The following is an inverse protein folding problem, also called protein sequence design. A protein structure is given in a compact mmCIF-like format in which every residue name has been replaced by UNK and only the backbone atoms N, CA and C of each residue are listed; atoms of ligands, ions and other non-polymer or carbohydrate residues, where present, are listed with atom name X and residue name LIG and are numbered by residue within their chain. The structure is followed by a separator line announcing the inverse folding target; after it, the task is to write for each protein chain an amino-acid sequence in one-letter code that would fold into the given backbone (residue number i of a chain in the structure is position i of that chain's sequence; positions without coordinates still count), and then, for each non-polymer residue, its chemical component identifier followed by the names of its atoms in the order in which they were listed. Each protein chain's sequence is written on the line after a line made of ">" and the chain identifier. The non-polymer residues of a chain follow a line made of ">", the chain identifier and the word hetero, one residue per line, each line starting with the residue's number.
data_IF_684648677308
#
_entry.id   IF_684648677308
#
_cell.length_a   1.000
_cell.length_b   1.000
_cell.length_c   1.000
_cell.angle_alpha   90.00
_cell.angle_beta   90.00
_cell.angle_gamma   90.00
#
_symmetry.space_group_name_H-M   'P 1'
#
loop_
_entity.id
_entity.type
_entity.pdbx_description
1 polymer ?
#
# COMPACT_ATOMS: atom_id res chain seq x y z
N UNK A 1 -4.63 7.98 -5.84
CA UNK A 1 -3.74 7.39 -5.25
C UNK A 1 -2.31 7.49 -4.19
N UNK A 2 -2.15 8.96 -3.71
CA UNK A 2 -1.20 9.33 -2.75
C UNK A 2 -1.90 9.01 -2.06
N UNK A 3 -3.29 9.86 -1.76
CA UNK A 3 -4.67 9.46 0.08
C UNK A 3 -4.80 7.90 0.12
N UNK A 4 -4.55 7.33 -0.97
CA UNK A 4 -5.01 5.77 -0.67
C UNK A 4 -3.62 5.40 -0.14
N UNK A 5 -2.63 5.78 -0.64
CA UNK A 5 -1.50 5.06 -0.01
C UNK A 5 -0.69 5.75 1.07
N UNK A 6 -0.64 6.54 1.47
CA UNK A 6 -1.06 7.14 2.81
C UNK A 6 -1.71 6.55 4.11
N UNK A 7 -3.53 6.95 3.50
CA UNK A 7 -3.77 6.37 4.84
C UNK A 7 -4.45 4.48 5.07
N UNK A 8 -3.91 3.97 3.64
CA UNK A 8 -4.00 2.60 3.65
C UNK A 8 -2.78 1.85 4.85
N UNK A 9 -1.64 2.45 4.63
CA UNK A 9 -0.80 2.06 5.62
C UNK A 9 -0.80 2.56 6.97
N UNK A 10 -1.64 3.40 7.47
CA UNK A 10 -2.14 3.77 8.67
C UNK A 10 -2.66 2.79 9.74
N UNK A 11 -3.59 1.87 9.39
CA UNK A 11 -4.32 1.12 10.03
C UNK A 11 -3.09 -0.06 9.84
N UNK A 12 -2.16 -0.66 9.09
CA UNK A 12 -1.49 -1.48 9.08
C UNK A 12 -0.26 -1.55 10.04
N UNK A 13 0.44 -0.11 9.97
CA UNK A 13 1.50 0.38 11.16
C UNK A 13 0.83 0.01 12.67
N UNK A 14 -0.61 1.03 12.84
CA UNK A 14 -1.69 0.75 13.76
C UNK A 14 -1.60 -0.84 14.68
N UNK A 15 -1.77 -1.70 13.61
CA UNK A 15 -2.13 -2.90 14.27
C UNK A 15 -0.99 -4.04 14.26
N UNK A 16 0.11 -3.33 13.68
CA UNK A 16 1.68 -4.23 13.55
C UNK A 16 2.27 -4.26 14.98
N UNK A 17 2.11 -2.75 15.35
CA UNK A 17 2.51 -2.15 16.22
C UNK A 17 1.88 -2.28 18.00
N UNK A 18 0.74 -3.18 18.13
CA UNK A 18 -0.35 -2.75 18.75
C UNK A 18 -0.12 -2.73 20.12
N UNK A 19 0.76 -3.69 20.34
CA UNK A 19 1.67 -3.59 22.25
C UNK A 19 2.71 -3.01 22.39
N UNK A 20 3.11 -1.96 21.40
CA UNK A 20 3.80 -1.24 21.68
C UNK A 20 3.78 0.43 21.33
N UNK A 21 2.99 1.08 22.75
CA UNK A 21 2.30 2.57 21.76
C UNK A 21 3.34 3.07 21.72
N UNK A 22 4.50 3.23 22.39
CA UNK A 22 5.63 4.17 22.56
C UNK A 22 6.18 4.40 20.55
N UNK A 23 6.67 3.03 20.33
CA UNK A 23 7.09 3.02 19.30
C UNK A 23 5.91 3.09 17.91
N UNK A 24 4.97 2.34 17.83
CA UNK A 24 3.73 2.53 17.32
C UNK A 24 3.69 4.29 17.36
N UNK A 25 3.45 5.38 17.94
CA UNK A 25 3.15 6.33 18.06
C UNK A 25 4.59 7.11 17.17
N UNK A 26 5.72 6.29 17.25
CA UNK A 26 6.83 7.01 16.96
C UNK A 26 6.73 6.89 15.32
N UNK A 27 6.26 5.44 15.11
CA UNK A 27 5.91 5.00 13.54
C UNK A 27 4.80 5.60 12.72
N UNK A 28 3.84 6.00 13.36
CA UNK A 28 2.74 6.95 12.96
C UNK A 28 3.22 7.97 12.81
N UNK A 29 3.86 8.82 13.62
CA UNK A 29 4.15 9.99 13.34
C UNK A 29 5.59 10.55 11.99
N UNK A 30 6.15 9.01 12.40
CA UNK A 30 7.05 9.35 11.11
C UNK A 30 6.80 9.13 9.38
N UNK A 31 5.77 8.25 9.67
CA UNK A 31 5.05 7.79 8.21
C UNK A 31 4.02 8.79 7.60
N UNK A 32 3.75 9.43 8.56
CA UNK A 32 2.54 10.55 8.26
C UNK A 32 3.40 12.27 7.41
N UNK A 33 4.46 12.13 7.98
CA UNK A 33 5.70 12.97 7.89
C UNK A 33 6.48 12.54 6.55
N UNK A 34 6.85 11.25 6.44
CA UNK A 34 7.35 11.03 5.16
C UNK A 34 6.25 10.56 3.90
N UNK A 35 4.87 10.83 4.26
CA UNK A 35 3.93 10.77 3.46
C UNK A 35 3.46 12.63 2.82
N UNK A 36 3.05 13.24 4.00
CA UNK A 36 3.08 14.91 3.92
C UNK A 36 4.44 15.24 2.56
N UNK A 37 5.60 14.72 3.43
CA UNK A 37 6.48 15.08 2.03
C UNK A 37 6.42 14.56 0.68
N UNK A 38 5.94 13.16 0.75
CA UNK A 38 6.46 12.50 0.02
C UNK A 38 4.72 12.99 -1.40
N UNK A 39 3.97 13.49 -0.75
CA UNK A 39 2.67 13.97 -1.71
C UNK A 39 2.79 15.79 -1.91
N UNK A 40 4.17 16.45 -1.06
CA UNK A 40 4.57 17.43 -1.55
C UNK A 40 5.19 17.84 -2.88
N UNK A 41 6.18 16.28 -2.68
CA UNK A 41 7.43 16.15 -3.89
C UNK A 41 6.39 16.03 -4.84
N UNK A 42 5.54 14.64 -5.02
CA UNK A 42 4.96 14.24 -6.22
C UNK A 42 4.08 15.65 -6.38
N UNK A 43 2.89 16.21 -6.03
CA UNK A 43 2.47 17.42 -6.71
C UNK A 43 3.26 18.75 -7.14
N UNK A 44 4.71 19.01 -6.74
CA UNK A 44 5.44 19.78 -6.76
C UNK A 44 6.70 19.32 -8.36
N UNK A 45 6.99 17.69 -8.84
CA UNK A 45 7.40 17.21 -9.28
C UNK A 45 7.43 17.79 -11.21
N UNK A 46 7.71 18.02 -11.55
CA UNK A 46 8.01 18.53 -13.10
C UNK A 46 8.66 16.60 -13.48
N UNK A 47 9.24 15.58 -13.34
CA UNK A 47 9.35 14.77 -13.49
C UNK A 47 8.46 13.55 -12.96
N UNK A 48 8.35 12.81 -13.91
CA UNK A 48 8.07 11.30 -13.11
C UNK A 48 8.89 10.38 -11.88
N UNK A 49 9.74 10.66 -12.55
CA UNK A 49 11.22 10.16 -12.01
C UNK A 49 11.13 10.36 -10.33
N UNK A 50 10.97 11.32 -10.22
CA UNK A 50 10.84 11.99 -9.25
C UNK A 50 9.59 11.76 -7.86
N UNK A 51 8.54 11.88 -9.08
CA UNK A 51 7.61 11.29 -8.63
C UNK A 51 7.09 9.56 -7.91
N UNK A 52 8.03 9.09 -8.41
CA UNK A 52 8.45 7.48 -8.29
C UNK A 52 8.83 6.96 -7.08
N UNK A 53 10.29 8.21 -6.68
CA UNK A 53 11.28 8.01 -5.75
C UNK A 53 10.24 8.45 -4.38
N UNK A 54 9.35 9.30 -4.60
CA UNK A 54 7.96 9.26 -3.25
C UNK A 54 7.58 8.05 -2.98
N UNK A 55 6.72 7.87 -3.68
CA UNK A 55 6.47 6.59 -3.78
C UNK A 55 6.93 5.36 -2.94
N UNK A 56 8.62 5.24 -4.16
CA UNK A 56 9.36 3.83 -3.47
C UNK A 56 9.51 3.98 -1.98
N UNK A 57 9.65 5.08 -1.55
CA UNK A 57 9.71 5.20 0.12
C UNK A 57 8.51 5.29 1.00
N UNK A 58 7.29 5.52 0.50
CA UNK A 58 6.18 4.96 0.87
C UNK A 58 5.96 3.34 1.15
N UNK A 59 6.68 2.81 -0.08
CA UNK A 59 6.50 1.18 0.37
C UNK A 59 7.08 0.59 0.37
N UNK A 60 8.60 1.25 0.75
CA UNK A 60 9.77 0.81 1.78
C UNK A 60 9.50 0.43 2.92
N UNK A 61 8.58 1.69 3.51
CA UNK A 61 8.57 1.30 5.25
C UNK A 61 7.18 0.68 4.93
N UNK A 62 6.39 0.10 4.35
CA UNK A 62 5.37 -0.51 4.64
C UNK A 62 5.96 -2.17 4.34
N UNK A 63 6.79 -2.40 3.03
CA UNK A 63 7.58 -3.90 3.66
C UNK A 63 8.17 -3.79 4.29
N UNK A 64 8.92 -3.22 5.15
CA UNK A 64 8.96 -3.16 6.57
C UNK A 64 8.60 -3.56 7.32
N UNK A 65 7.08 -3.11 7.89
CA UNK A 65 6.48 -3.65 8.76
C UNK A 65 5.50 -5.37 8.17
N UNK A 66 5.86 -5.25 7.11
CA UNK A 66 5.25 -6.86 6.51
C UNK A 66 6.37 -7.68 6.89
N UNK A 67 7.81 -7.03 6.77
CA UNK A 67 8.97 -8.07 7.74
C UNK A 67 8.78 -8.13 8.89
N UNK A 68 8.53 -7.01 9.43
CA UNK A 68 8.34 -7.18 11.24
C UNK A 68 7.32 -8.37 11.55
N UNK A 69 5.94 -8.16 10.67
CA UNK A 69 5.07 -9.32 10.64
C UNK A 69 5.19 -11.15 10.75
N UNK A 70 5.99 -10.67 9.25
CA UNK A 70 6.97 -12.39 8.74
C UNK A 70 7.92 -12.96 10.02
N UNK A 71 8.81 -11.86 10.62
CA UNK A 71 9.77 -12.67 11.51
C UNK A 71 8.78 -12.50 12.84
N UNK A 72 7.55 -12.64 13.12
CA UNK A 72 6.64 -12.81 14.09
C UNK A 72 7.14 -11.48 15.39
N UNK A 73 7.95 -10.50 14.96
CA UNK A 73 8.10 -9.52 15.89
C UNK A 73 6.55 -8.28 15.51
N UNK A 74 5.84 -8.28 14.80
CA UNK A 74 4.48 -7.86 14.51
C UNK A 74 3.47 -7.85 14.67
N UNK A 75 2.48 -7.77 15.15
CA UNK A 75 1.07 -8.56 15.77
C UNK A 75 0.44 -8.04 14.46
N UNK A 76 -0.87 -9.32 14.26
CA UNK A 76 -1.95 -9.26 13.30
C UNK A 76 -2.42 -10.66 13.28
N UNK A 77 -3.28 -10.33 11.95
CA UNK A 77 -4.34 -11.54 11.82
C UNK A 77 -3.26 -12.13 10.64
N UNK A 78 -2.60 -13.70 10.94
CA UNK A 78 -2.04 -14.19 9.69
C UNK A 78 -2.58 -14.06 8.10
N UNK A 79 -3.88 -13.94 8.07
CA UNK A 79 -4.22 -13.77 6.73
C UNK A 79 -4.45 -12.29 5.98
N UNK A 80 -4.20 -11.29 7.27
CA UNK A 80 -4.39 -9.95 6.50
C UNK A 80 -2.84 -9.58 5.90
N UNK A 81 -1.22 -10.14 6.28
CA UNK A 81 -0.18 -10.01 5.68
C UNK A 81 -0.41 -10.74 4.19
N UNK A 82 -1.15 -11.47 3.66
CA UNK A 82 -1.25 -12.27 2.22
C UNK A 82 -2.01 -11.00 1.81
N UNK A 83 -3.09 -10.70 2.30
CA UNK A 83 -3.78 -9.75 1.88
C UNK A 83 -3.34 -8.17 0.93
N UNK A 84 -2.34 -7.85 2.12
CA UNK A 84 -1.71 -6.50 1.82
C UNK A 84 -0.45 -6.79 0.56
N UNK A 85 0.13 -8.09 0.45
CA UNK A 85 1.01 -8.66 -0.60
C UNK A 85 0.58 -8.41 -1.69
N UNK A 86 -1.13 -9.16 -1.59
CA UNK A 86 -1.73 -9.14 -2.87
C UNK A 86 -2.45 -7.43 -3.56
N UNK A 87 -2.45 -6.42 -2.26
CA UNK A 87 -2.50 -5.28 -2.52
C UNK A 87 -1.63 -4.62 -3.27
N UNK A 88 -0.15 -4.86 -2.70
CA UNK A 88 0.62 -4.19 -3.92
C UNK A 88 1.26 -4.72 -4.78
N UNK A 89 1.08 -5.73 -4.65
CA UNK A 89 1.28 -6.70 -5.87
C UNK A 89 0.56 -6.35 -7.49
N UNK A 90 -0.71 -6.36 -6.87
CA UNK A 90 -1.79 -5.59 -8.19
C UNK A 90 -1.92 -4.39 -8.10
N UNK A 91 -1.62 -3.24 -7.44
CA UNK A 91 -1.08 -1.68 -7.65
C UNK A 91 0.17 -1.94 -8.43
N UNK A 92 1.35 -2.26 -8.29
CA UNK A 92 2.83 -2.35 -8.78
C UNK A 92 1.94 -3.10 -10.35
N UNK A 93 1.74 -4.46 -10.53
CA UNK A 93 1.14 -4.44 -11.95
C UNK A 93 0.11 -3.82 -12.63
N UNK A 94 -0.97 -3.01 -11.98
CA UNK A 94 -1.53 -2.40 -13.14
C UNK A 94 -0.82 -1.23 -13.62
N UNK A 95 0.46 -0.51 -12.18
CA UNK A 95 1.19 0.35 -12.73
C UNK A 95 2.45 0.28 -14.12
N UNK A 96 2.83 -1.06 -14.04
CA UNK A 96 3.75 -1.72 -14.92
C UNK A 96 2.70 -2.04 -16.25
N UNK A 97 1.29 -2.24 -16.12
CA UNK A 97 0.72 -2.24 -17.32
C UNK A 97 0.37 -0.64 -18.15
N UNK A 98 0.31 0.16 -16.98
CA UNK A 98 -0.05 1.22 -17.58
C UNK A 98 0.88 2.14 -18.30
N UNK A 99 2.39 1.76 -17.59
CA UNK A 99 3.50 2.53 -18.13
C UNK A 99 3.83 1.67 -19.58
N UNK A 100 3.62 0.37 -19.43
CA UNK A 100 4.18 -0.14 -20.77
C UNK A 100 3.47 -0.37 -22.16
N UNK A 101 2.05 0.62 -22.01
CA UNK A 101 0.81 0.63 -22.61
C UNK A 101 0.33 -0.77 -23.06
N UNK A 102 0.49 -1.73 -22.92
CA UNK A 102 -0.08 -3.13 -22.48
C UNK A 102 -1.78 -3.39 -22.56
N UNK A 103 -2.75 -3.38 -23.53
CA UNK A 103 -2.35 -4.13 -24.72
C UNK A 103 -2.09 -3.32 -26.09
N UNK A 104 -2.69 -1.81 -25.86
CA UNK A 104 -2.68 -0.79 -27.09
C UNK A 104 -1.33 -0.86 -28.35
N UNK A 105 -0.10 -0.82 -27.11
CA UNK A 105 1.13 -1.04 -27.99
C UNK A 105 1.12 -2.13 -29.06
N UNK A 106 0.29 -3.50 -28.69
CA UNK A 106 0.47 -4.45 -29.75
C UNK A 106 -0.56 -4.68 -31.11
N UNK A 107 -1.75 -3.92 -30.80
CA UNK A 107 -2.78 -3.47 -31.96
C UNK A 107 -3.50 -1.95 -31.45
N UNK A 108 -2.44 -0.97 -32.25
CA UNK A 108 -2.39 0.15 -32.09
C UNK A 108 -4.41 0.67 -33.12
N UNK A 109 -5.32 1.61 -32.16
CA UNK A 109 -6.53 1.28 -32.90
C UNK A 109 -7.78 0.72 -32.46
N UNK A 110 -7.02 -0.62 -31.94
CA UNK A 110 -7.86 -1.83 -31.83
C UNK A 110 -8.88 -1.28 -30.10
N UNK A 111 -7.87 -0.72 -29.15
CA UNK A 111 -8.21 -0.32 -27.64
C UNK A 111 -8.69 1.09 -27.42
N UNK A 112 -8.85 1.75 -28.09
CA UNK A 112 -9.13 3.16 -28.10
C UNK A 112 -10.30 3.40 -27.31
N UNK A 113 -11.36 2.27 -27.07
CA UNK A 113 -12.71 2.69 -26.16
C UNK A 113 -12.77 2.01 -25.58
N UNK A 114 -12.23 0.48 -25.37
CA UNK A 114 -12.07 -0.30 -24.41
C UNK A 114 -11.01 -1.22 -24.43
N UNK A 115 -10.59 -1.96 -22.91
CA UNK A 115 -9.02 -2.04 -22.51
C UNK A 115 -8.10 -1.75 -22.78
N UNK A 116 -8.32 -0.65 -22.86
CA UNK A 116 -6.81 0.15 -23.07
C UNK A 116 -6.49 0.33 -21.70
N UNK A 117 -4.71 0.17 -21.29
CA UNK A 117 -3.83 0.20 -20.25
C UNK A 117 -4.11 0.83 -19.13
N UNK A 118 -4.88 1.93 -19.25
CA UNK A 118 -5.37 2.66 -18.32
C UNK A 118 -6.64 1.76 -17.46
N UNK A 119 -7.41 2.24 -18.13
CA UNK A 119 -8.81 1.36 -17.99
C UNK A 119 -8.44 -0.37 -16.91
N UNK A 120 -7.37 -1.21 -17.56
CA UNK A 120 -7.14 -1.82 -17.11
C UNK A 120 -6.25 -1.91 -15.78
N UNK A 121 -5.36 -0.91 -15.63
CA UNK A 121 -4.91 -0.12 -14.06
C UNK A 121 -6.20 0.23 -12.97
N UNK A 122 -6.65 1.31 -13.27
CA UNK A 122 -8.21 1.44 -12.88
C UNK A 122 -8.81 -0.06 -11.87
N UNK A 123 -8.94 -0.86 -13.33
CA UNK A 123 -9.67 -2.35 -12.42
C UNK A 123 -9.06 -2.82 -11.42
N UNK A 124 -7.44 -3.16 -11.55
CA UNK A 124 -6.54 -3.42 -11.14
C UNK A 124 -6.30 -2.94 -9.64
N UNK A 125 -6.12 -1.69 -9.55
CA UNK A 125 -5.99 -0.52 -8.63
C UNK A 125 -7.28 -0.79 -7.65
N UNK A 126 -8.52 -0.85 -8.46
CA UNK A 126 -9.82 -1.04 -7.48
C UNK A 126 -10.04 -2.57 -6.53
N UNK A 127 -9.52 -3.48 -7.23
CA UNK A 127 -9.46 -4.80 -7.17
C UNK A 127 -8.66 -4.65 -5.31
N UNK A 128 -6.95 -4.07 -5.81
CA UNK A 128 -6.37 -3.89 -4.56
C UNK A 128 -6.53 -2.95 -3.18
N UNK A 129 -7.66 -1.94 -3.58
CA UNK A 129 -7.97 -1.64 -2.58
C UNK A 129 -9.02 -2.35 -2.08
N UNK A 130 -9.99 -3.46 -2.74
CA UNK A 130 -10.24 -4.60 -1.91
C UNK A 130 -9.73 -5.10 -1.14
N UNK A 131 -8.93 -5.95 -1.64
CA UNK A 131 -7.59 -6.23 -0.95
C UNK A 131 -7.41 -5.60 0.17
N UNK A 132 -6.63 -4.69 -0.16
CA UNK A 132 -6.42 -3.45 1.43
C UNK A 132 -7.78 -3.70 2.30
N UNK A 133 -8.76 -3.59 2.26
CA UNK A 133 -10.03 -3.52 2.98
C UNK A 133 -10.17 -4.45 3.67
N UNK A 134 -10.08 -5.79 3.20
CA UNK A 134 -10.15 -6.91 3.92
C UNK A 134 -9.39 -7.52 4.41
N UNK A 135 -8.27 -6.76 4.43
CA UNK A 135 -6.84 -6.92 5.41
C UNK A 135 -7.02 -6.41 6.67
N UNK A 136 -7.23 -4.50 5.99
CA UNK A 136 -7.67 -3.97 7.51
C UNK A 136 -8.53 -4.71 8.37
N UNK A 137 -9.97 -4.92 7.57
CA UNK A 137 -11.01 -5.62 8.62
C UNK A 137 -10.67 -6.59 9.76
N UNK A 138 -9.74 -7.66 8.67
CA UNK A 138 -9.35 -8.65 9.47
C UNK A 138 -8.19 -8.32 10.59
N UNK A 139 -7.14 -7.44 10.48
CA UNK A 139 -6.65 -7.17 11.37
C UNK A 139 -7.19 -6.21 12.76
N UNK A 140 -8.24 -5.33 12.59
CA UNK A 140 -9.37 -4.99 13.33
C UNK A 140 -10.30 -5.55 14.01
N UNK A 141 -10.86 -6.27 13.56
CA UNK A 141 -11.11 -7.51 14.34
C UNK A 141 -10.35 -8.54 15.28
N UNK A 142 -9.22 -8.90 14.60
CA UNK A 142 -8.25 -9.57 15.56
C UNK A 142 -7.75 -9.01 16.70
N UNK A 143 -7.54 -7.60 16.41
CA UNK A 143 -6.85 -6.82 17.22
C UNK A 143 -8.09 -6.43 18.85
N UNK A 144 -9.55 -5.88 18.51
CA UNK A 144 -10.39 -6.35 19.11
C UNK A 144 -10.59 -7.32 19.98
N UNK A 145 -10.11 -8.39 20.19
CA UNK A 145 -9.98 -9.71 20.94
C UNK A 145 -8.85 -10.28 21.23
N UNK A 146 -7.56 -9.28 20.52
CA UNK A 146 -6.26 -9.56 21.27
C UNK A 146 -5.89 -8.65 22.36
N UNK A 147 -5.36 -9.89 23.24
CA UNK A 147 -4.68 -9.44 24.56
C UNK A 147 -2.94 -9.31 24.01
N UNK A 148 -2.46 -8.32 24.80
CA UNK A 148 -1.05 -8.00 24.12
C UNK A 148 -0.21 -8.81 25.52
N UNK A 149 0.84 -10.16 25.45
CA UNK A 149 1.68 -10.39 26.71
C UNK A 149 2.05 -9.32 27.55
N UNK A 150 1.53 -9.29 29.26
CA UNK A 150 2.41 -8.75 29.56
C UNK A 150 4.16 -8.99 29.81
N UNK A 151 4.93 -8.53 29.52
CA UNK A 151 6.29 -8.42 29.39
C UNK A 151 6.52 -9.15 31.03
#
# INVERSE_FOLDING_TARGET
>A
VCMVNTLGALPIIYCTLACSPLVRSIALLGYTGLSSYGIFCAVTARSSVRRLRAFAWQALFRFFFFYLRWVGLGTGHPTSLRSYLIMDGLAFLGGVINISRVPERWKPGSFDYWFNSHQIMHVLVVVSILYLHWGVVADLHWIANYACPKE
#
